data_IF_700631805028
#
_entry.id   IF_700631805028
#
_cell.length_a   1.000
_cell.length_b   1.000
_cell.length_c   1.000
_cell.angle_alpha   90.00
_cell.angle_beta   90.00
_cell.angle_gamma   90.00
#
_symmetry.space_group_name_H-M   'P 1'
#
loop_
_entity.id
_entity.type
_entity.pdbx_description
1 polymer ?
#
# COMPACT_ATOMS: atom_id res chain seq x y z
N UNK A 1 25.35 -32.30 -16.95
CA UNK A 1 24.20 -32.00 -16.94
C UNK A 1 23.62 -30.81 -16.21
N UNK A 2 23.20 -29.96 -16.46
CA UNK A 2 22.66 -28.62 -15.92
C UNK A 2 20.89 -28.41 -16.26
N UNK A 3 20.75 -28.63 -15.16
CA UNK A 3 18.92 -28.76 -15.22
C UNK A 3 18.50 -26.94 -15.64
N UNK A 4 17.90 -26.57 -16.81
CA UNK A 4 17.17 -25.58 -17.10
C UNK A 4 16.23 -25.56 -16.61
N UNK A 5 15.78 -24.43 -15.45
CA UNK A 5 14.70 -23.62 -14.65
C UNK A 5 14.21 -22.95 -16.38
N UNK A 6 12.78 -23.05 -16.50
CA UNK A 6 12.57 -21.94 -17.74
C UNK A 6 11.74 -21.01 -16.83
N UNK A 7 12.16 -19.26 -17.50
CA UNK A 7 12.37 -18.18 -17.09
C UNK A 7 10.25 -17.87 -18.18
N UNK A 8 10.10 -17.04 -16.89
CA UNK A 8 8.24 -17.37 -17.02
C UNK A 8 8.22 -15.49 -17.15
N UNK A 9 8.23 -15.32 -18.76
CA UNK A 9 7.91 -14.57 -19.42
C UNK A 9 6.54 -14.20 -19.18
N UNK A 10 5.80 -13.54 -17.58
CA UNK A 10 4.74 -12.92 -17.76
C UNK A 10 4.41 -11.89 -18.39
N UNK A 11 4.39 -11.42 -19.25
CA UNK A 11 3.62 -10.12 -19.86
C UNK A 11 2.28 -10.06 -19.52
N UNK A 12 2.78 -9.32 -18.33
CA UNK A 12 1.00 -9.13 -17.66
C UNK A 12 0.52 -7.94 -18.34
N UNK A 13 -0.24 -7.80 -19.12
CA UNK A 13 -1.31 -6.53 -19.96
C UNK A 13 -2.19 -6.89 -18.41
N UNK A 14 -2.18 -4.98 -17.56
CA UNK A 14 -3.17 -4.43 -17.04
C UNK A 14 -4.38 -4.59 -17.96
N UNK A 15 -5.41 -5.35 -16.98
CA UNK A 15 -6.58 -5.38 -17.99
C UNK A 15 -7.43 -4.27 -18.30
N UNK A 16 -6.90 -4.08 -20.00
CA UNK A 16 -7.67 -3.08 -21.05
C UNK A 16 -9.53 -2.77 -19.92
N UNK A 17 -9.13 -1.95 -19.56
CA UNK A 17 -11.27 -2.13 -19.11
C UNK A 17 -11.79 -2.32 -20.30
N UNK A 18 -12.43 -3.52 -20.01
CA UNK A 18 -13.23 -3.73 -21.22
C UNK A 18 -14.29 -2.79 -21.29
N UNK A 19 -14.99 -2.16 -22.52
CA UNK A 19 -15.88 -1.34 -22.56
C UNK A 19 -17.03 -2.04 -22.43
N UNK A 20 -17.12 -2.96 -21.76
CA UNK A 20 -18.29 -4.58 -21.93
C UNK A 20 -18.73 -4.54 -20.64
N UNK A 21 -18.97 -3.46 -19.82
CA UNK A 21 -19.41 -3.11 -18.46
C UNK A 21 -19.79 -1.93 -18.53
N UNK A 22 -20.91 -0.96 -18.71
CA UNK A 22 -21.55 0.36 -18.66
C UNK A 22 -21.72 0.32 -17.17
N UNK A 23 -21.49 1.36 -16.53
CA UNK A 23 -21.72 2.11 -15.31
C UNK A 23 -22.91 1.68 -14.83
N UNK A 24 -24.14 1.39 -15.70
CA UNK A 24 -25.25 0.63 -15.63
C UNK A 24 -25.30 -0.53 -14.70
N UNK A 25 -24.51 -1.38 -15.44
CA UNK A 25 -24.16 -2.93 -15.35
C UNK A 25 -23.75 -3.05 -13.51
N UNK A 26 -22.66 -2.13 -13.21
CA UNK A 26 -22.31 -1.87 -12.12
C UNK A 26 -22.81 -2.03 -11.11
N UNK A 27 -23.62 -0.97 -11.20
CA UNK A 27 -24.63 -0.02 -10.53
C UNK A 27 -25.64 -1.17 -10.16
N UNK A 28 -26.18 -1.58 -11.27
CA UNK A 28 -27.09 -3.01 -10.66
C UNK A 28 -26.24 -4.10 -10.31
N UNK A 29 -25.45 -4.83 -10.27
CA UNK A 29 -24.39 -6.13 -9.63
C UNK A 29 -24.92 -5.60 -8.30
N UNK A 30 -23.73 -3.62 -8.07
CA UNK A 30 -24.23 -3.24 -6.79
C UNK A 30 -25.56 -3.38 -5.82
N UNK A 31 -26.39 -2.65 -6.32
CA UNK A 31 -27.82 -3.18 -5.72
C UNK A 31 -28.02 -4.16 -5.50
N UNK A 32 -28.08 -4.96 -6.29
CA UNK A 32 -28.52 -6.72 -6.39
C UNK A 32 -27.67 -7.53 -4.92
N UNK A 33 -26.31 -7.26 -4.77
CA UNK A 33 -25.32 -8.04 -3.95
C UNK A 33 -25.16 -7.07 -2.20
N UNK A 34 -24.95 -5.49 -2.53
CA UNK A 34 -25.14 -4.98 -1.86
C UNK A 34 -25.49 -4.91 0.26
N UNK A 35 -26.65 -5.72 -0.09
CA UNK A 35 -27.29 -6.13 1.38
C UNK A 35 -27.75 -5.06 2.45
N UNK A 36 -27.85 -3.76 1.23
CA UNK A 36 -27.90 -2.69 2.10
C UNK A 36 -29.37 -1.91 1.94
N UNK A 37 -30.69 -1.85 2.36
CA UNK A 37 -31.73 -1.58 1.73
C UNK A 37 -31.91 -0.29 1.16
N UNK A 38 -31.48 0.38 2.25
CA UNK A 38 -31.65 2.26 1.67
C UNK A 38 -30.12 2.52 0.72
N UNK A 39 -29.29 2.11 1.16
CA UNK A 39 -28.05 2.16 -0.25
C UNK A 39 -29.02 1.76 -1.28
N UNK A 40 -29.48 0.59 -1.64
CA UNK A 40 -29.96 -0.16 -2.83
C UNK A 40 -30.95 0.87 -3.23
N UNK A 41 -32.22 1.30 -3.00
CA UNK A 41 -32.79 2.25 -3.01
C UNK A 41 -32.21 3.58 -3.70
N UNK A 42 -31.57 3.65 -3.16
CA UNK A 42 -31.13 5.10 -3.57
C UNK A 42 -30.63 4.71 -5.21
N UNK A 43 -29.59 3.62 -4.92
CA UNK A 43 -29.07 3.10 -6.36
C UNK A 43 -30.45 3.07 -7.61
N UNK A 44 -31.92 3.20 -7.11
CA UNK A 44 -32.57 2.13 -7.77
C UNK A 44 -33.13 3.88 -8.08
N UNK A 45 -33.14 5.04 -7.85
CA UNK A 45 -33.25 6.23 -8.19
C UNK A 45 -32.56 6.62 -9.18
N UNK A 46 -30.91 6.00 -8.96
CA UNK A 46 -30.01 6.03 -10.10
C UNK A 46 -30.74 5.46 -11.35
N UNK A 47 -30.86 4.18 -11.26
CA UNK A 47 -30.20 3.22 -12.16
C UNK A 47 -31.78 3.13 -13.19
N UNK A 48 -33.12 3.29 -12.08
CA UNK A 48 -34.57 3.20 -12.61
C UNK A 48 -34.75 2.07 -12.74
N UNK A 49 -36.09 0.99 -13.25
CA UNK A 49 -36.22 -0.32 -13.30
C UNK A 49 -35.50 -1.42 -14.15
N UNK A 50 -34.84 -2.56 -13.23
CA UNK A 50 -34.24 -3.25 -13.88
C UNK A 50 -34.52 -3.80 -15.66
N UNK A 51 -33.63 -3.72 -16.34
CA UNK A 51 -33.59 -4.21 -17.44
C UNK A 51 -34.10 -5.62 -18.12
N UNK A 52 -35.64 -5.69 -18.36
CA UNK A 52 -36.29 -7.09 -18.51
C UNK A 52 -35.42 -8.09 -19.13
N UNK A 53 -34.21 -8.22 -19.89
CA UNK A 53 -33.91 -9.46 -20.05
C UNK A 53 -32.19 -10.35 -20.08
N UNK A 54 -31.72 -9.28 -18.53
CA UNK A 54 -30.40 -9.28 -18.35
C UNK A 54 -30.52 -10.90 -17.67
N UNK A 55 -30.04 -11.70 -18.32
CA UNK A 55 -29.46 -12.95 -17.10
C UNK A 55 -27.85 -12.63 -16.83
N UNK A 56 -27.74 -11.89 -16.01
CA UNK A 56 -26.70 -11.21 -15.36
C UNK A 56 -26.06 -12.59 -13.94
N UNK A 57 -24.67 -12.94 -14.29
CA UNK A 57 -24.39 -13.73 -13.04
C UNK A 57 -24.05 -12.81 -12.01
N UNK A 58 -25.10 -12.79 -11.55
CA UNK A 58 -24.79 -11.47 -10.09
C UNK A 58 -23.69 -12.02 -9.03
N UNK A 59 -23.36 -13.28 -9.23
CA UNK A 59 -22.09 -14.10 -8.57
C UNK A 59 -21.77 -13.13 -7.67
N UNK A 60 -20.87 -11.82 -8.30
CA UNK A 60 -19.56 -11.31 -7.49
C UNK A 60 -20.16 -9.82 -7.42
N UNK A 61 -20.08 -9.08 -5.73
CA UNK A 61 -20.31 -7.29 -6.00
C UNK A 61 -19.01 -6.54 -6.82
N UNK A 62 -19.08 -5.99 -7.86
CA UNK A 62 -18.19 -4.90 -7.74
C UNK A 62 -17.38 -4.73 -7.02
N UNK A 63 -15.99 -4.70 -7.23
CA UNK A 63 -15.00 -3.10 -6.52
C UNK A 63 -15.58 -2.17 -5.83
N UNK A 64 -15.41 -1.45 -4.76
CA UNK A 64 -15.91 -0.04 -4.50
C UNK A 64 -15.09 0.85 -5.75
N UNK A 65 -14.29 0.86 -6.22
CA UNK A 65 -13.30 1.60 -7.03
C UNK A 65 -14.09 1.82 -8.31
N UNK A 66 -14.97 1.00 -8.65
CA UNK A 66 -16.26 0.34 -9.96
C UNK A 66 -17.41 1.58 -9.35
N UNK A 67 -17.82 1.16 -8.48
CA UNK A 67 -18.82 1.63 -7.76
C UNK A 67 -18.85 2.88 -7.74
N UNK A 68 -17.80 3.66 -7.30
CA UNK A 68 -17.66 5.09 -7.31
C UNK A 68 -17.48 5.64 -8.62
N UNK A 69 -16.75 4.97 -9.95
CA UNK A 69 -16.46 5.53 -10.90
C UNK A 69 -18.12 5.45 -11.42
N UNK A 70 -18.52 4.66 -11.59
CA UNK A 70 -20.07 4.37 -12.33
C UNK A 70 -21.17 5.31 -11.36
N UNK A 71 -20.98 5.52 -10.20
CA UNK A 71 -22.13 6.74 -9.78
C UNK A 71 -21.53 7.85 -10.30
N UNK A 72 -20.37 8.29 -9.95
CA UNK A 72 -19.33 9.51 -10.92
C UNK A 72 -20.04 9.90 -12.06
N UNK A 73 -20.11 8.65 -12.93
CA UNK A 73 -20.47 8.91 -14.39
C UNK A 73 -22.09 9.06 -14.45
N UNK A 74 -22.88 8.55 -13.65
CA UNK A 74 -24.64 8.29 -13.73
C UNK A 74 -25.00 9.41 -13.64
N UNK A 75 -23.97 10.04 -12.50
CA UNK A 75 -24.60 11.65 -11.69
C UNK A 75 -24.37 12.51 -12.85
N UNK A 76 -23.36 12.85 -13.99
CA UNK A 76 -23.24 13.25 -15.04
C UNK A 76 -24.32 13.59 -16.00
N UNK A 77 -24.64 12.22 -15.92
CA UNK A 77 -26.10 12.12 -16.93
C UNK A 77 -27.40 12.59 -16.42
N UNK A 78 -27.55 12.18 -15.53
CA UNK A 78 -29.21 12.37 -14.49
C UNK A 78 -29.70 13.89 -14.49
N UNK A 79 -30.93 14.25 -14.27
CA UNK A 79 -31.74 15.36 -13.59
C UNK A 79 -31.04 16.06 -12.32
N UNK A 80 -31.28 17.18 -12.22
CA UNK A 80 -30.67 18.18 -11.12
C UNK A 80 -31.38 17.41 -9.71
N UNK A 81 -32.15 17.01 -9.58
CA UNK A 81 -32.70 16.76 -8.60
C UNK A 81 -31.92 15.35 -7.62
N UNK A 82 -31.84 14.57 -8.75
CA UNK A 82 -30.95 12.98 -8.82
C UNK A 82 -29.54 13.34 -8.62
N UNK A 83 -28.94 14.76 -8.94
CA UNK A 83 -27.64 14.98 -8.70
C UNK A 83 -27.54 15.72 -7.37
N UNK A 84 -28.16 16.36 -6.77
CA UNK A 84 -28.10 17.26 -5.64
C UNK A 84 -28.04 15.84 -4.59
N UNK A 85 -28.77 14.85 -4.77
CA UNK A 85 -28.77 13.58 -3.89
C UNK A 85 -27.74 13.07 -3.33
N UNK A 86 -26.83 12.97 -4.46
CA UNK A 86 -25.21 12.77 -4.59
C UNK A 86 -24.24 13.28 -3.91
N UNK A 87 -24.46 14.67 -4.49
CA UNK A 87 -23.12 16.10 -4.22
C UNK A 87 -23.00 15.96 -3.41
N UNK A 88 -23.23 16.07 -1.99
CA UNK A 88 -22.78 16.03 -0.70
C UNK A 88 -22.25 15.09 -0.49
N UNK A 89 -22.32 13.51 -0.54
CA UNK A 89 -21.58 11.71 -0.57
C UNK A 89 -20.42 12.30 -1.14
N UNK A 90 -20.58 12.61 -2.56
CA UNK A 90 -19.32 12.54 -3.26
C UNK A 90 -18.54 13.67 -3.19
N UNK A 91 -18.85 14.63 -2.51
CA UNK A 91 -17.70 16.12 -2.02
C UNK A 91 -16.98 15.49 -0.53
N UNK A 92 -17.69 15.00 0.21
CA UNK A 92 -17.69 14.45 1.19
C UNK A 92 -16.42 13.20 1.34
N UNK A 93 -16.58 12.41 0.18
CA UNK A 93 -15.90 10.91 0.07
C UNK A 93 -14.54 11.83 -0.75
N UNK A 94 -14.83 12.76 -1.64
CA UNK A 94 -13.63 13.78 -2.42
C UNK A 94 -12.53 14.41 -1.50
N UNK A 95 -12.77 15.08 0.19
CA UNK A 95 -12.39 15.31 0.99
C UNK A 95 -12.03 14.75 1.82
N UNK A 96 -12.59 13.50 2.44
CA UNK A 96 -11.84 12.45 3.13
C UNK A 96 -10.68 11.57 2.58
N UNK A 97 -11.05 11.56 0.96
CA UNK A 97 -9.46 10.97 0.36
C UNK A 97 -8.22 12.09 0.27
N UNK A 98 -8.53 13.16 0.31
CA UNK A 98 -7.52 14.38 0.31
C UNK A 98 -6.93 14.40 2.23
N UNK A 99 -7.99 14.72 3.03
CA UNK A 99 -7.91 14.80 4.56
C UNK A 99 -8.39 13.59 5.08
N UNK A 100 -7.57 12.57 5.39
CA UNK A 100 -8.05 11.22 6.18
C UNK A 100 -8.18 11.43 7.22
N UNK A 101 -9.65 11.13 7.59
CA UNK A 101 -10.07 10.55 9.21
C UNK A 101 -9.65 9.21 9.55
N UNK A 102 -9.52 9.47 11.18
CA UNK A 102 -8.86 8.07 11.84
C UNK A 102 -9.80 6.71 11.56
N UNK A 103 -9.18 6.00 11.07
CA UNK A 103 -10.25 4.39 10.21
C UNK A 103 -10.68 4.10 11.39
N UNK A 104 -10.62 4.54 12.21
CA UNK A 104 -11.86 3.88 13.94
C UNK A 104 -13.00 4.63 13.45
N UNK A 105 -13.30 6.00 12.71
CA UNK A 105 -14.31 6.85 12.57
C UNK A 105 -15.04 6.03 11.19
N UNK A 106 -14.11 5.42 10.02
CA UNK A 106 -14.84 5.05 9.05
C UNK A 106 -15.54 3.42 9.42
N UNK A 107 -14.89 2.86 10.32
CA UNK A 107 -15.16 1.79 10.98
C UNK A 107 -16.60 1.58 11.61
N UNK A 108 -16.68 2.92 12.43
CA UNK A 108 -17.57 3.08 12.93
C UNK A 108 -19.00 3.22 12.02
N UNK A 109 -18.66 4.31 10.94
CA UNK A 109 -19.22 4.52 9.97
C UNK A 109 -20.13 3.11 9.20
N UNK A 110 -19.63 2.17 9.25
CA UNK A 110 -20.05 1.27 8.39
C UNK A 110 -21.43 1.00 8.66
N UNK A 111 -21.75 0.64 10.42
CA UNK A 111 -22.86 0.38 10.80
C UNK A 111 -24.15 2.40 11.16
N UNK A 112 -23.47 3.01 10.54
CA UNK A 112 -23.88 4.17 10.80
C UNK A 112 -25.85 4.53 10.13
N UNK A 113 -26.76 4.42 10.68
CA UNK A 113 -28.35 4.58 10.28
C UNK A 113 -28.30 4.66 8.77
N UNK A 114 -27.82 6.21 8.56
CA UNK A 114 -27.94 7.05 7.06
C UNK A 114 -26.57 6.46 6.10
N UNK A 115 -27.24 5.74 4.58
CA UNK A 115 -26.68 5.33 3.85
C UNK A 115 -25.66 6.02 3.47
N UNK A 116 -25.58 7.99 3.26
CA UNK A 116 -24.49 8.46 2.93
C UNK A 116 -23.02 8.15 4.09
N UNK A 117 -23.53 8.17 5.18
CA UNK A 117 -22.30 8.01 6.02
C UNK A 117 -21.71 6.33 5.59
N UNK A 118 -22.14 5.26 5.63
CA UNK A 118 -21.87 3.97 4.86
C UNK A 118 -21.13 4.35 3.58
N UNK A 119 -21.95 4.75 2.46
CA UNK A 119 -21.32 4.99 1.55
C UNK A 119 -19.66 5.63 1.77
N UNK A 120 -19.86 6.71 1.84
CA UNK A 120 -18.59 7.04 2.44
C UNK A 120 -17.27 6.44 3.40
N UNK A 121 -17.70 6.05 4.32
CA UNK A 121 -16.62 5.19 5.08
C UNK A 121 -16.45 3.83 4.14
N UNK A 122 -17.16 3.24 3.26
CA UNK A 122 -17.04 1.93 2.54
C UNK A 122 -15.78 2.51 1.04
N UNK A 123 -15.88 4.00 0.66
CA UNK A 123 -15.42 4.11 -0.50
C UNK A 123 -14.04 5.02 -0.07
N UNK A 124 -13.76 5.49 1.26
CA UNK A 124 -12.75 5.78 1.96
C UNK A 124 -12.07 4.87 2.71
N UNK A 125 -12.19 3.64 3.20
CA UNK A 125 -11.57 2.53 3.67
C UNK A 125 -10.88 2.10 2.17
N UNK A 126 -11.64 1.70 1.57
CA UNK A 126 -10.56 1.64 0.13
C UNK A 126 -9.45 1.87 -0.22
N UNK A 127 -9.72 3.01 -0.35
CA UNK A 127 -9.06 4.58 -0.76
C UNK A 127 -7.71 4.53 0.71
N UNK A 128 -7.89 4.16 1.32
CA UNK A 128 -6.67 3.76 2.37
C UNK A 128 -5.81 2.66 2.06
N UNK A 129 -6.38 1.58 1.29
CA UNK A 129 -5.73 0.46 1.39
C UNK A 129 -5.43 -0.24 2.22
N UNK A 130 -3.84 -0.71 2.25
CA UNK A 130 -3.75 -1.53 3.41
C UNK A 130 -3.56 -1.09 4.86
N UNK A 131 -3.71 -0.21 5.08
CA UNK A 131 -4.27 1.21 6.29
C UNK A 131 -5.50 0.71 6.76
N UNK A 132 -6.18 0.04 6.21
CA UNK A 132 -7.93 -0.25 6.64
C UNK A 132 -7.26 -1.93 6.54
N UNK A 133 -6.76 -2.69 6.55
CA UNK A 133 -6.52 -4.36 6.26
C UNK A 133 -6.72 -4.80 7.75
N UNK A 134 -6.11 -4.30 8.70
CA UNK A 134 -6.07 -4.87 10.08
C UNK A 134 -7.04 -4.55 10.72
N UNK A 135 -7.48 -3.86 10.70
CA UNK A 135 -9.56 -3.56 11.33
C UNK A 135 -10.26 -4.13 10.57
N UNK A 136 -10.47 -3.98 9.27
CA UNK A 136 -11.62 -4.76 8.88
C UNK A 136 -11.37 -6.34 8.81
N UNK A 137 -9.76 -6.92 8.48
CA UNK A 137 -9.55 -8.29 9.22
C UNK A 137 -10.08 -8.91 10.46
N UNK A 138 -10.20 -7.55 11.61
CA UNK A 138 -10.86 -7.87 12.95
C UNK A 138 -12.23 -8.11 12.85
N UNK A 139 -12.83 -7.54 11.85
CA UNK A 139 -14.10 -7.41 11.82
C UNK A 139 -14.85 -8.52 11.13
N UNK A 140 -14.20 -9.13 10.12
CA UNK A 140 -14.30 -10.10 9.02
C UNK A 140 -14.42 -11.35 9.82
N UNK A 141 -12.84 -11.56 10.50
CA UNK A 141 -13.39 -13.33 11.73
C UNK A 141 -14.02 -13.22 12.64
N UNK A 142 -15.03 -11.95 13.17
CA UNK A 142 -15.83 -12.27 14.61
C UNK A 142 -17.19 -12.41 13.75
N UNK A 143 -17.43 -13.74 13.83
CA UNK A 143 -18.67 -14.79 13.40
C UNK A 143 -20.46 -14.20 13.78
N UNK A 144 -20.66 -14.09 13.15
CA UNK A 144 -22.68 -13.52 13.63
C UNK A 144 -22.34 -11.98 13.56
N UNK A 145 -21.14 -11.28 12.91
CA UNK A 145 -21.17 -9.50 13.16
C UNK A 145 -21.85 -9.30 11.88
N UNK A 146 -23.03 -8.50 12.12
CA UNK A 146 -23.61 -7.44 10.95
C UNK A 146 -22.71 -7.01 9.83
N UNK A 147 -21.40 -6.61 10.09
CA UNK A 147 -20.71 -5.94 9.27
C UNK A 147 -20.19 -6.94 8.83
N UNK A 148 -19.94 -8.42 9.09
CA UNK A 148 -18.67 -9.24 8.26
C UNK A 148 -18.88 -9.55 6.64
N UNK A 149 -20.04 -9.77 6.09
CA UNK A 149 -19.99 -9.31 4.66
C UNK A 149 -19.37 -8.52 3.94
N UNK A 150 -19.49 -6.97 4.86
CA UNK A 150 -19.21 -6.12 4.43
C UNK A 150 -17.57 -6.20 4.38
N UNK A 151 -17.25 -6.12 5.44
CA UNK A 151 -15.81 -6.46 5.87
C UNK A 151 -14.86 -7.00 4.79
N UNK A 152 -15.45 -8.24 4.11
CA UNK A 152 -14.93 -9.19 3.55
C UNK A 152 -14.72 -8.66 2.05
N UNK A 153 -15.65 -7.87 1.86
CA UNK A 153 -15.94 -7.15 0.46
C UNK A 153 -15.26 -6.10 0.08
N UNK A 154 -14.79 -5.43 1.43
CA UNK A 154 -14.23 -4.32 1.53
C UNK A 154 -12.39 -4.80 1.54
N UNK A 155 -12.26 -6.00 2.13
CA UNK A 155 -10.95 -6.08 1.87
C UNK A 155 -10.33 -6.96 0.46
N UNK A 156 -11.30 -7.35 -0.45
CA UNK A 156 -11.68 -7.81 -1.57
C UNK A 156 -11.08 -6.46 -2.53
N UNK A 157 -12.20 -5.62 -2.44
CA UNK A 157 -12.19 -4.13 -2.99
C UNK A 157 -10.66 -3.33 -2.83
N UNK A 158 -10.08 -3.59 -1.95
CA UNK A 158 -8.61 -3.38 -0.90
C UNK A 158 -7.63 -4.02 -2.19
N UNK A 159 -7.87 -5.59 -1.96
CA UNK A 159 -7.30 -6.02 -2.95
C UNK A 159 -7.29 -5.71 -4.32
N UNK A 160 -8.13 -5.76 -5.30
CA UNK A 160 -8.38 -5.14 -6.62
C UNK A 160 -7.98 -4.07 -6.86
N UNK A 161 -8.28 -3.11 -5.74
CA UNK A 161 -7.36 -1.64 -6.22
C UNK A 161 -6.07 -1.08 -5.78
N UNK A 162 -5.81 -1.87 -4.84
CA UNK A 162 -3.87 -1.74 -4.38
C UNK A 162 -3.28 -2.74 -5.91
N UNK A 163 -4.03 -3.60 -5.98
CA UNK A 163 -3.15 -4.43 -7.44
C UNK A 163 -3.70 -3.70 -8.44
N UNK A 164 -4.15 -3.12 -9.43
CA UNK A 164 -4.80 -2.37 -10.09
C UNK A 164 -3.64 -1.20 -10.36
N UNK A 165 -3.71 -0.54 -8.89
CA UNK A 165 -2.83 0.28 -8.68
C UNK A 165 -1.36 0.67 -8.77
N UNK A 166 -0.68 -0.63 -8.13
CA UNK A 166 0.76 -0.77 -7.50
C UNK A 166 1.16 -2.34 -7.78
N UNK A 167 0.55 -2.99 -8.14
CA UNK A 167 1.62 -3.97 -8.64
C UNK A 167 2.90 -4.04 -9.63
N UNK A 168 1.83 -3.56 -10.57
CA UNK A 168 3.06 -3.63 -11.75
C UNK A 168 4.53 -2.50 -11.61
N UNK A 169 4.45 -1.73 -10.74
CA UNK A 169 5.17 -0.67 -10.28
C UNK A 169 5.96 -1.08 -8.83
N UNK A 170 5.61 -1.88 -8.31
CA UNK A 170 5.74 -2.05 -6.95
C UNK A 170 7.41 -2.08 -6.43
N UNK A 171 8.09 -2.99 -7.31
CA UNK A 171 9.43 -2.56 -7.04
C UNK A 171 10.40 -1.30 -7.45
N UNK A 172 9.24 -0.14 -7.63
CA UNK A 172 9.80 1.30 -8.02
C UNK A 172 9.63 1.76 -6.81
N UNK A 173 8.07 1.66 -5.79
CA UNK A 173 7.28 2.34 -4.87
C UNK A 173 8.07 2.32 -3.91
N UNK A 174 8.61 3.24 -2.79
CA UNK A 174 9.43 3.89 -1.96
C UNK A 174 8.23 4.31 -1.28
N UNK A 175 8.09 3.85 0.12
CA UNK A 175 7.58 4.75 1.31
C UNK A 175 8.24 5.27 1.89
N UNK A 176 7.39 6.92 1.60
CA UNK A 176 8.56 7.91 2.12
C UNK A 176 8.80 8.03 3.49
N UNK A 177 7.37 7.16 4.08
CA UNK A 177 7.41 7.05 5.63
C UNK A 177 8.53 6.03 6.14
N UNK A 178 8.61 4.99 5.34
CA UNK A 178 9.55 4.12 6.37
C UNK A 178 10.78 3.30 5.31
N UNK A 179 10.86 4.25 3.87
CA UNK A 179 11.97 4.38 3.25
C UNK A 179 12.18 2.56 2.41
N UNK A 180 11.17 2.02 2.65
CA UNK A 180 10.41 0.21 2.39
C UNK A 180 10.19 0.49 1.14
N UNK A 181 10.16 -0.38 0.25
CA UNK A 181 9.88 -0.63 -1.01
C UNK A 181 8.27 -1.43 -1.21
N UNK A 182 7.63 -1.10 -1.93
CA UNK A 182 5.80 -1.49 -1.94
C UNK A 182 6.26 -3.21 -2.03
N UNK A 183 5.23 -3.95 -1.69
CA UNK A 183 5.12 -5.45 -1.90
C UNK A 183 3.93 -5.55 -1.49
N UNK A 184 3.71 -7.10 -2.21
CA UNK A 184 2.23 -8.03 -1.97
C UNK A 184 2.46 -8.54 -0.27
N UNK A 185 1.23 -7.95 0.25
CA UNK A 185 1.31 -8.67 1.70
C UNK A 185 0.03 -9.58 1.40
N UNK A 186 0.46 -11.12 1.91
CA UNK A 186 -0.25 -12.30 2.09
C UNK A 186 -1.21 -12.23 3.22
N UNK A 187 -2.38 -12.31 3.00
CA UNK A 187 -3.37 -12.56 4.35
C UNK A 187 -4.05 -13.71 4.24
N UNK A 188 -4.36 -14.36 4.86
CA UNK A 188 -4.70 -16.15 5.00
C UNK A 188 -6.02 -15.51 5.64
N UNK A 189 -7.18 -15.89 5.61
CA UNK A 189 -8.41 -16.17 6.07
C UNK A 189 -8.88 -17.45 6.15
N UNK A 190 -9.55 -17.56 7.48
CA UNK A 190 -9.99 -19.05 7.71
C UNK A 190 -10.98 -19.26 7.09
N UNK A 191 -10.42 -20.26 6.16
CA UNK A 191 -11.76 -21.30 5.58
C UNK A 191 -11.78 -20.41 3.89
N UNK A 192 -11.21 -19.76 3.53
CA UNK A 192 -11.42 -18.70 2.41
C UNK A 192 -10.06 -18.53 1.57
N UNK A 193 -9.54 -18.81 0.06
CA UNK A 193 -8.65 -18.44 -0.69
C UNK A 193 -7.93 -17.08 0.00
N UNK A 194 -6.33 -17.19 0.16
CA UNK A 194 -5.85 -16.00 0.73
C UNK A 194 -6.36 -14.60 -0.47
N UNK A 195 -6.02 -13.66 0.05
CA UNK A 195 -5.96 -12.33 -0.75
C UNK A 195 -5.31 -11.81 -0.88
N UNK A 196 -4.44 -11.24 -1.68
CA UNK A 196 -3.41 -9.97 -1.50
C UNK A 196 -3.51 -8.67 -2.15
N UNK A 197 -2.99 -8.19 -1.34
CA UNK A 197 -3.15 -6.87 -1.43
C UNK A 197 -1.65 -5.48 -1.50
N UNK A 198 -1.22 -5.04 -2.04
CA UNK A 198 -0.13 -4.33 -2.60
C UNK A 198 0.04 -2.88 -1.20
N UNK A 199 1.08 -2.80 -0.40
CA UNK A 199 1.29 -1.60 0.21
C UNK A 199 3.23 -2.07 0.71
N UNK A 200 2.94 -1.16 1.45
CA UNK A 200 4.56 -0.80 2.48
C UNK A 200 4.93 -2.02 3.00
N UNK A 201 5.81 -2.19 2.94
CA UNK A 201 6.32 -3.80 3.30
C UNK A 201 6.15 -3.87 5.06
N UNK A 202 6.56 -2.72 5.65
CA UNK A 202 6.93 -2.19 6.91
C UNK A 202 5.07 -1.58 7.60
N UNK A 203 4.67 -0.69 6.95
CA UNK A 203 4.20 0.31 8.10
C UNK A 203 2.59 0.18 7.07
N UNK A 204 2.50 -1.23 6.19
CA UNK A 204 1.53 -1.26 5.32
C UNK A 204 0.46 -0.40 4.54
N UNK A 205 0.90 0.89 4.57
CA UNK A 205 0.45 1.88 3.89
C UNK A 205 1.00 1.52 2.20
N UNK A 206 -0.56 2.04 1.97
CA UNK A 206 -0.67 1.61 0.14
C UNK A 206 -1.31 3.28 -0.77
N UNK A 207 -0.81 4.23 0.02
CA UNK A 207 -1.05 5.67 -0.85
C UNK A 207 -0.06 6.31 -1.17
N UNK A 208 0.70 6.94 -0.19
CA UNK A 208 2.21 7.62 -0.74
C UNK A 208 3.46 7.05 -1.09
N UNK A 209 3.50 7.00 -1.94
CA UNK A 209 5.04 6.45 -2.49
C UNK A 209 5.80 7.15 -3.57
N UNK A 210 6.76 7.31 -3.48
CA UNK A 210 7.64 7.77 -4.35
C UNK A 210 8.04 6.71 -5.58
N UNK A 211 7.98 7.31 -6.79
CA UNK A 211 8.50 6.62 -7.32
C UNK A 211 9.76 6.67 -7.61
N UNK A 212 10.92 5.85 -7.20
CA UNK A 212 12.37 5.78 -7.28
C UNK A 212 12.96 4.86 -7.63
N UNK A 213 13.23 5.05 -8.98
CA UNK A 213 14.61 4.37 -9.36
C UNK A 213 15.82 4.25 -9.67
N UNK A 214 16.46 5.21 -8.29
CA UNK A 214 17.89 5.24 -8.26
C UNK A 214 18.00 3.86 -6.80
N UNK A 215 19.18 4.55 -6.40
CA UNK A 215 19.50 4.00 -5.26
C UNK A 215 19.29 4.46 -3.74
N UNK A 216 19.25 3.90 -2.74
CA UNK A 216 19.15 4.40 -1.54
C UNK A 216 20.12 3.83 -0.30
N UNK A 217 20.29 4.99 0.37
CA UNK A 217 21.92 4.80 1.10
C UNK A 217 21.56 4.68 2.86
N UNK A 218 22.26 4.06 3.38
CA UNK A 218 21.59 4.13 5.13
C UNK A 218 23.17 4.73 5.09
N UNK A 219 23.04 6.19 5.83
CA UNK A 219 24.28 6.89 6.24
C UNK A 219 23.64 7.10 7.79
N UNK A 220 24.86 7.03 8.41
CA UNK A 220 25.70 6.73 10.41
C UNK A 220 26.20 8.11 9.85
N UNK A 221 25.44 9.33 10.24
CA UNK A 221 25.94 10.44 10.09
C UNK A 221 25.08 11.20 11.13
N UNK A 222 26.05 11.41 12.64
CA UNK A 222 25.51 12.51 13.60
C UNK A 222 24.70 13.93 12.90
N UNK A 223 25.92 14.57 12.01
CA UNK A 223 26.28 15.49 11.50
C UNK A 223 24.79 15.78 10.34
N UNK A 224 24.41 15.03 9.78
CA UNK A 224 23.24 15.16 9.41
C UNK A 224 21.74 15.20 10.09
N UNK A 225 21.50 16.64 9.62
CA UNK A 225 20.06 16.86 10.29
C UNK A 225 18.92 16.36 9.85
N UNK A 226 19.10 16.23 8.38
CA UNK A 226 17.69 15.98 7.60
C UNK A 226 17.62 14.73 7.56
N UNK A 227 16.27 14.15 8.01
CA UNK A 227 16.19 12.35 7.77
C UNK A 227 16.66 11.86 6.35
N UNK A 228 16.22 12.38 5.60
CA UNK A 228 16.10 12.08 3.98
C UNK A 228 17.37 13.46 3.58
N UNK A 229 18.22 13.52 2.41
CA UNK A 229 18.55 13.98 1.29
C UNK A 229 18.64 13.01 0.18
N UNK A 230 18.07 14.00 -0.89
CA UNK A 230 18.23 13.76 -2.53
C UNK A 230 19.08 14.40 -2.86
N UNK A 231 20.16 13.42 -3.66
CA UNK A 231 21.29 13.99 -4.13
C UNK A 231 21.55 12.83 -5.39
N UNK A 232 21.50 13.91 -6.48
CA UNK A 232 21.34 13.18 -8.16
C UNK A 232 20.28 12.21 -8.32
N UNK A 233 20.76 10.95 -8.21
CA UNK A 233 19.86 9.56 -8.24
C UNK A 233 20.20 8.76 -6.83
N UNK A 234 20.55 9.52 -5.56
CA UNK A 234 20.64 8.53 -4.62
C UNK A 234 19.75 9.40 -3.45
N UNK A 235 19.18 8.47 -2.45
CA UNK A 235 17.80 8.76 -1.58
C UNK A 235 19.27 8.72 -0.67
N UNK A 236 19.73 9.63 0.32
CA UNK A 236 20.48 9.00 1.49
C UNK A 236 19.66 9.47 3.00
N UNK A 237 19.71 7.94 3.33
CA UNK A 237 18.57 8.15 4.37
C UNK A 237 19.45 8.11 5.92
N UNK A 238 19.17 9.26 6.60
CA UNK A 238 19.89 9.37 7.99
C UNK A 238 19.22 8.12 9.22
N UNK A 239 20.32 7.26 9.66
CA UNK A 239 19.83 6.00 10.22
C UNK A 239 19.94 6.95 11.73
N UNK A 240 19.64 7.85 12.21
CA UNK A 240 20.22 8.37 13.33
C UNK A 240 19.00 8.81 13.83
N UNK A 241 18.08 9.44 12.38
CA UNK A 241 16.66 10.21 12.40
C UNK A 241 15.61 9.06 12.40
N UNK A 242 15.74 8.26 11.73
CA UNK A 242 14.81 6.83 11.32
C UNK A 242 14.17 5.97 12.11
N UNK A 243 16.25 5.85 12.82
CA UNK A 243 15.79 4.80 13.66
C UNK A 243 15.35 3.49 13.60
N UNK A 244 14.47 3.10 12.34
CA UNK A 244 14.50 1.97 11.63
C UNK A 244 14.80 1.73 10.42
N UNK A 245 15.14 0.15 10.42
CA UNK A 245 16.01 -0.44 9.11
C UNK A 245 15.11 -0.44 7.60
N UNK A 246 15.53 0.16 6.53
CA UNK A 246 14.94 -0.08 5.48
C UNK A 246 15.68 -0.41 4.48
N UNK A 247 15.00 -0.08 3.30
CA UNK A 247 15.45 -0.83 1.88
C UNK A 247 16.21 0.07 1.67
N UNK A 248 17.99 -0.33 1.30
CA UNK A 248 19.37 -0.01 1.23
C UNK A 248 20.04 -0.79 -0.06
N UNK A 249 20.86 -0.05 -0.54
CA UNK A 249 21.86 -0.50 -1.43
C UNK A 249 22.89 -0.90 -1.04
N UNK A 250 23.64 0.39 -0.20
CA UNK A 250 24.68 -0.16 0.73
C UNK A 250 24.69 1.30 2.00
N UNK A 251 25.52 0.93 2.44
CA UNK A 251 26.02 1.91 3.79
C UNK A 251 27.05 2.52 4.09
N UNK A 252 26.76 3.57 4.47
CA UNK A 252 28.28 4.95 4.81
C UNK A 252 28.17 5.13 6.04
N UNK A 253 29.46 4.66 6.54
CA UNK A 253 29.27 5.49 8.05
C UNK A 253 30.63 6.59 8.09
N UNK A 254 29.72 7.69 8.31
CA UNK A 254 30.35 8.99 7.89
C UNK A 254 31.21 9.89 9.34
N UNK A 255 30.32 9.93 10.02
CA UNK A 255 30.35 10.45 11.95
C UNK A 255 29.53 9.86 12.49
N UNK A 256 30.01 8.71 13.18
CA UNK A 256 28.94 7.67 14.11
C UNK A 256 30.83 6.98 14.99
N UNK A 257 30.63 6.79 16.31
CA UNK A 257 31.32 6.42 16.97
C UNK A 257 30.92 4.55 16.83
N UNK A 258 32.05 3.71 17.55
CA UNK A 258 31.62 2.53 17.49
C UNK A 258 30.32 1.92 17.57
N UNK A 259 29.92 2.55 19.54
CA UNK A 259 28.99 1.89 19.63
C UNK A 259 27.54 2.35 18.87
N UNK A 260 27.43 3.16 18.01
CA UNK A 260 26.38 3.63 16.99
C UNK A 260 26.29 2.63 16.22
N UNK A 261 27.36 2.29 15.61
CA UNK A 261 27.67 1.23 14.34
C UNK A 261 27.54 -0.02 15.11
N UNK A 262 27.80 -0.62 16.53
CA UNK A 262 27.87 -1.66 16.78
C UNK A 262 25.98 -1.98 16.90
N UNK A 263 25.52 -0.84 17.52
CA UNK A 263 23.63 -0.91 17.73
C UNK A 263 23.34 -0.68 16.09
N UNK A 264 23.55 -0.22 15.38
CA UNK A 264 22.98 -0.34 13.70
C UNK A 264 23.01 -2.29 13.34
N UNK A 265 24.96 -2.82 13.72
CA UNK A 265 25.01 -4.44 13.11
C UNK A 265 23.50 -5.19 14.00
N UNK A 266 23.24 -4.49 15.09
CA UNK A 266 22.72 -5.56 16.48
C UNK A 266 21.16 -5.26 15.61
N UNK A 267 20.84 -4.05 15.16
CA UNK A 267 19.27 -4.46 14.73
C UNK A 267 19.21 -5.06 13.56
N UNK A 268 20.11 -5.15 12.52
CA UNK A 268 20.26 -5.48 11.24
C UNK A 268 20.20 -7.31 11.74
N UNK A 269 21.17 -7.68 12.58
CA UNK A 269 21.32 -9.02 13.03
C UNK A 269 19.87 -10.09 13.52
N UNK A 270 18.88 -8.76 13.72
CA UNK A 270 17.87 -8.76 14.50
C UNK A 270 16.74 -8.65 13.67
N UNK A 271 17.08 -8.13 12.45
CA UNK A 271 15.76 -7.73 10.73
C UNK A 271 15.32 -9.51 10.81
N UNK A 272 13.83 -8.53 10.73
CA UNK A 272 12.73 -9.68 10.17
C UNK A 272 12.09 -10.04 8.83
N UNK A 273 12.54 -9.04 7.83
CA UNK A 273 12.35 -8.61 6.26
C UNK A 273 13.36 -9.86 5.66
N UNK A 274 13.07 -10.88 5.20
CA UNK A 274 13.84 -11.76 4.72
C UNK A 274 13.94 -11.45 3.35
N UNK A 275 13.67 -10.24 2.59
CA UNK A 275 14.02 -9.93 1.30
C UNK A 275 15.58 -9.43 1.61
N UNK A 276 15.62 -8.15 3.08
CA UNK A 276 16.96 -7.27 3.50
C UNK A 276 17.88 -8.30 3.87
N UNK A 277 17.85 -9.36 4.63
CA UNK A 277 18.38 -10.74 5.01
C UNK A 277 19.24 -11.21 4.25
N UNK A 278 18.71 -11.70 3.28
CA UNK A 278 19.86 -12.16 2.29
C UNK A 278 20.67 -11.63 1.73
N UNK A 279 20.33 -9.54 1.39
CA UNK A 279 21.32 -8.77 0.71
C UNK A 279 22.48 -8.51 1.81
N UNK A 280 22.20 -8.36 2.96
CA UNK A 280 22.96 -7.87 4.33
C UNK A 280 24.26 -8.29 3.86
N UNK A 281 24.67 -9.09 4.12
CA UNK A 281 26.24 -9.97 3.48
C UNK A 281 27.03 -9.62 1.72
N UNK A 282 26.05 -9.21 0.87
CA UNK A 282 26.65 -8.58 0.02
C UNK A 282 26.62 -7.10 -0.40
N UNK A 283 25.97 -6.24 0.83
CA UNK A 283 26.07 -4.82 0.42
C UNK A 283 27.42 -4.48 1.03
N UNK A 284 27.81 -3.31 0.23
CA UNK A 284 29.01 -2.45 0.46
C UNK A 284 28.58 -1.44 1.70
N UNK A 285 29.72 -1.43 2.09
CA UNK A 285 29.82 -0.71 3.56
C UNK A 285 31.06 0.22 2.78
N UNK A 286 30.51 1.32 3.09
CA UNK A 286 31.81 2.53 3.00
C UNK A 286 32.32 3.12 4.90
N UNK A 287 33.64 3.31 4.88
CA UNK A 287 33.93 4.08 5.58
C UNK A 287 34.50 5.34 5.30
N UNK A 288 34.10 6.75 6.01
CA UNK A 288 34.47 7.87 5.66
C UNK A 288 36.24 7.85 6.35
N UNK A 289 36.32 8.69 5.65
CA UNK A 289 38.27 9.18 6.35
C UNK A 289 38.05 9.23 7.86
N UNK A 290 36.87 9.85 8.52
CA UNK A 290 37.24 10.67 9.39
C UNK A 290 36.50 9.03 10.75
N UNK A 291 36.49 8.17 9.98
CA UNK A 291 35.81 7.34 11.53
C UNK A 291 36.80 6.22 11.08
N UNK A 292 37.72 6.05 12.33
CA UNK A 292 38.60 4.61 12.60
C UNK A 292 37.94 3.57 13.30
N UNK A 293 37.45 2.62 12.63
CA UNK A 293 36.57 1.41 13.40
C UNK A 293 37.78 0.85 14.83
N UNK A 294 37.15 0.70 15.23
CA UNK A 294 37.92 -0.46 16.46
C UNK A 294 38.30 -1.41 15.62
N UNK A 295 39.07 -2.41 15.89
CA UNK A 295 39.53 -4.25 15.79
C UNK A 295 37.53 -4.96 15.83
N UNK A 296 37.12 -4.23 17.22
CA UNK A 296 35.76 -5.30 17.46
C UNK A 296 34.64 -4.89 16.23
N UNK A 297 34.67 -3.47 16.06
CA UNK A 297 33.34 -2.78 15.53
C UNK A 297 33.41 -3.23 13.61
N UNK A 298 34.88 -3.41 13.24
CA UNK A 298 35.48 -3.98 11.99
C UNK A 298 35.41 -5.27 11.54
N UNK A 299 34.94 -6.41 12.56
CA UNK A 299 34.95 -7.60 12.56
C UNK A 299 33.71 -7.74 12.96
N UNK A 300 33.00 -6.93 13.38
CA UNK A 300 31.31 -7.15 13.77
C UNK A 300 30.55 -6.58 11.64
N UNK A 301 31.01 -5.54 11.55
CA UNK A 301 30.68 -4.93 9.92
C UNK A 301 31.04 -6.03 9.05
N UNK A 302 32.43 -6.76 8.43
CA UNK A 302 33.47 -7.80 8.12
C UNK A 302 31.97 -8.72 7.89
N UNK A 303 31.46 -8.95 8.90
CA UNK A 303 30.42 -10.23 9.59
C UNK A 303 29.41 -9.95 8.79
N UNK A 304 28.69 -8.44 9.17
CA UNK A 304 27.35 -8.24 8.66
C UNK A 304 27.10 -7.70 6.93
N UNK A 305 28.54 -7.52 6.35
CA UNK A 305 28.34 -7.09 4.96
C UNK A 305 29.25 -7.57 4.21
N UNK A 306 30.30 -8.30 4.60
CA UNK A 306 30.94 -9.30 3.81
C UNK A 306 32.21 -8.28 3.69
N UNK A 307 32.20 -7.19 3.04
CA UNK A 307 33.77 -6.01 2.22
C UNK A 307 32.95 -4.55 2.90
N UNK A 308 34.47 -4.05 3.80
CA UNK A 308 34.32 -2.56 3.83
C UNK A 308 35.33 -2.09 2.75
N UNK A 309 35.01 -0.91 2.42
CA UNK A 309 35.34 -0.22 1.41
C UNK A 309 35.81 1.34 1.89
N UNK A 310 37.08 1.85 1.74
CA UNK A 310 36.87 3.57 2.16
C UNK A 310 35.69 3.87 1.27
N UNK A 311 35.37 5.23 1.73
CA UNK A 311 33.93 5.77 1.27
C UNK A 311 34.93 6.40 -0.75
N UNK A 312 34.00 6.33 -0.94
CA UNK A 312 34.54 7.44 -2.60
C UNK A 312 34.76 9.11 -1.87
N UNK A 313 35.73 9.46 -2.26
CA UNK A 313 36.19 10.99 -2.01
C UNK A 313 34.57 11.81 -2.44
N UNK A 314 34.16 12.31 -2.13
CA UNK A 314 32.89 12.87 -2.69
C UNK A 314 33.56 13.70 -3.85
N UNK A 315 33.74 13.71 -4.99
CA UNK A 315 34.21 14.44 -6.36
C UNK A 315 33.45 15.64 -6.53
N UNK A 316 34.33 16.49 -5.30
CA UNK A 316 33.59 18.06 -5.27
C UNK A 316 32.53 18.65 -5.71
N UNK A 317 31.33 18.29 -4.87
CA UNK A 317 30.39 19.19 -5.08
C UNK A 317 30.56 20.90 -4.80
#
# INVERSE_FOLDING_TARGET
>A
MKKQIPAADVHYRPPAIALSDSWYNILWREKATCGDDEWAAQLNKLIGSAPVSWGLSLQDRPPAAEVEHAIKQAVTLFEPATRNTWADPLARLAHQQQTPDPIERHIADLGHPGWASRFVARHALVAWGGEAVPRLRDISTKRGAELQTVAQWLLASIEHDTSARLSAKSKWLLCLRCLVYCGPHWDERSGHMPYVHYGCRTCGQSRDFLQWAGHIVTVLDKTMTAPIIEEQKTLRGNWFQHRNLFDCNWVEILQANDEDVERFAVQIGNDTDSRRQGRYHQMRCFIGQGYTPSKNTRRILERTFGRLEPAPEQAGL
#
